data_IF_944369728889
#
_entry.id   IF_944369728889
#
_cell.length_a   1.000
_cell.length_b   1.000
_cell.length_c   1.000
_cell.angle_alpha   90.00
_cell.angle_beta   90.00
_cell.angle_gamma   90.00
#
_symmetry.space_group_name_H-M   'P 1'
#
loop_
_entity.id
_entity.type
_entity.pdbx_description
1 polymer ?
#
# COMPACT_ATOMS: atom_id res chain seq x y z
N UNK A 1 -4.43 1.84 -26.07
CA UNK A 1 -3.10 2.68 -25.80
C UNK A 1 -2.34 1.50 -24.49
N UNK A 2 -1.34 0.98 -24.50
CA UNK A 2 -0.56 0.25 -23.43
C UNK A 2 -0.49 0.84 -22.46
N UNK A 3 -0.16 0.26 -20.74
CA UNK A 3 0.16 0.76 -19.95
C UNK A 3 1.90 1.48 -20.28
N UNK A 4 2.80 0.53 -20.56
CA UNK A 4 4.07 1.20 -21.10
C UNK A 4 3.58 2.29 -22.40
N UNK A 5 3.07 2.13 -23.41
CA UNK A 5 2.90 3.13 -23.70
C UNK A 5 2.14 5.13 -23.20
N UNK A 6 1.53 4.81 -22.19
CA UNK A 6 0.86 6.00 -21.04
C UNK A 6 2.07 5.94 -20.52
N UNK A 7 3.17 5.40 -20.09
CA UNK A 7 4.22 6.02 -19.37
C UNK A 7 5.35 6.36 -19.83
N UNK A 8 5.89 5.73 -21.37
CA UNK A 8 6.81 6.23 -22.13
C UNK A 8 6.61 7.43 -22.62
N UNK A 9 5.24 7.86 -22.88
CA UNK A 9 5.25 9.26 -23.47
C UNK A 9 5.45 10.25 -22.72
N UNK A 10 6.53 11.12 -23.43
CA UNK A 10 6.80 12.40 -23.31
C UNK A 10 6.02 13.39 -22.75
N UNK A 11 5.01 13.30 -23.84
CA UNK A 11 4.04 14.84 -24.42
C UNK A 11 3.36 14.98 -23.19
N UNK A 12 2.96 13.68 -22.51
CA UNK A 12 2.11 13.75 -20.99
C UNK A 12 2.75 13.96 -19.89
N UNK A 13 2.12 15.00 -19.08
CA UNK A 13 2.47 14.85 -17.66
C UNK A 13 2.21 13.77 -16.92
N UNK A 14 2.77 13.68 -15.85
CA UNK A 14 2.97 12.61 -15.07
C UNK A 14 1.25 12.94 -14.39
N UNK A 15 0.96 13.92 -13.88
CA UNK A 15 -0.32 14.03 -13.42
C UNK A 15 -1.59 13.30 -14.26
N UNK A 16 -1.54 13.74 -15.66
CA UNK A 16 -2.63 13.19 -16.97
C UNK A 16 -2.21 11.46 -17.00
N UNK A 17 -0.91 11.20 -17.13
CA UNK A 17 -0.98 9.54 -16.88
C UNK A 17 -1.29 9.11 -15.65
N UNK A 18 -1.03 9.59 -14.63
CA UNK A 18 -1.80 8.54 -13.19
C UNK A 18 -3.30 8.99 -14.18
N UNK A 19 -4.18 9.62 -14.62
CA UNK A 19 -5.82 9.80 -14.30
C UNK A 19 -5.95 8.58 -15.90
N UNK A 20 -5.11 8.77 -16.86
CA UNK A 20 -5.22 7.77 -17.40
C UNK A 20 -5.30 6.14 -17.13
N UNK A 21 -4.19 5.98 -16.31
CA UNK A 21 -4.01 4.28 -15.64
C UNK A 21 -5.41 4.46 -14.66
N UNK A 22 -5.93 5.24 -14.23
CA UNK A 22 -6.88 4.94 -13.04
C UNK A 22 -8.09 4.51 -14.15
N UNK A 23 -8.56 5.91 -14.79
CA UNK A 23 -9.55 5.25 -15.56
C UNK A 23 -9.35 4.07 -16.58
N UNK A 24 -8.21 3.52 -16.79
CA UNK A 24 -8.43 1.67 -17.51
C UNK A 24 -8.64 1.06 -16.55
N UNK A 25 -7.90 1.14 -15.48
CA UNK A 25 -8.09 0.17 -14.23
C UNK A 25 -9.31 -0.42 -14.25
N UNK A 26 -10.29 1.40 -13.68
CA UNK A 26 -11.84 1.19 -13.25
C UNK A 26 -12.65 0.78 -14.43
N UNK A 27 -12.79 1.15 -15.97
CA UNK A 27 -13.18 0.54 -16.80
C UNK A 27 -12.84 -0.82 -17.56
N UNK A 28 -11.38 -1.48 -16.73
CA UNK A 28 -11.14 -2.83 -16.86
C UNK A 28 -10.44 -3.37 -18.42
N UNK A 29 -10.01 -2.07 -19.23
CA UNK A 29 -9.14 -1.99 -19.90
C UNK A 29 -7.47 -2.25 -19.28
N UNK A 30 -7.36 -2.10 -18.33
CA UNK A 30 -5.97 -2.46 -17.51
C UNK A 30 -6.65 -3.67 -17.00
N UNK A 31 -6.80 -4.94 -17.19
CA UNK A 31 -7.04 -5.69 -16.06
C UNK A 31 -5.45 -6.16 -15.48
N UNK A 32 -5.74 -7.50 -14.07
CA UNK A 32 -4.41 -7.81 -13.95
C UNK A 32 -3.24 -7.93 -14.57
N UNK A 33 -3.83 -8.73 -15.46
CA UNK A 33 -2.69 -9.03 -16.24
C UNK A 33 -1.64 -8.23 -17.03
N UNK A 34 -2.27 -6.92 -17.63
CA UNK A 34 -2.01 -6.39 -18.01
C UNK A 34 -0.67 -5.56 -16.95
N UNK A 35 -1.29 -5.29 -16.14
CA UNK A 35 -0.68 -4.22 -14.59
C UNK A 35 0.70 -5.46 -14.39
N UNK A 36 0.20 -6.58 -14.12
CA UNK A 36 1.60 -7.46 -13.67
C UNK A 36 2.24 -7.24 -14.90
N UNK A 37 2.23 -7.55 -15.87
CA UNK A 37 2.73 -7.59 -17.30
C UNK A 37 4.08 -6.37 -17.14
N UNK A 38 3.14 -5.33 -16.99
CA UNK A 38 3.87 -3.58 -17.02
C UNK A 38 5.10 -4.25 -15.59
N UNK A 39 4.59 -3.75 -14.96
CA UNK A 39 5.10 -4.69 -13.65
C UNK A 39 6.74 -5.33 -13.97
N UNK A 40 6.43 -6.41 -14.33
CA UNK A 40 7.84 -7.22 -15.59
C UNK A 40 8.77 -6.42 -16.16
N UNK A 41 8.21 -5.30 -16.82
CA UNK A 41 9.23 -5.05 -17.51
C UNK A 41 9.65 -3.13 -17.00
N UNK A 42 8.91 -2.31 -16.58
CA UNK A 42 9.33 -1.03 -16.43
C UNK A 42 10.24 -0.85 -15.14
N UNK A 43 10.93 -0.06 -15.39
CA UNK A 43 11.92 0.22 -13.93
C UNK A 43 11.54 0.33 -12.92
N UNK A 44 11.66 0.41 -11.93
CA UNK A 44 11.11 0.62 -10.51
C UNK A 44 10.40 2.42 -10.32
N UNK A 45 11.40 2.95 -10.71
CA UNK A 45 10.68 4.49 -10.64
C UNK A 45 9.64 4.65 -12.02
N UNK A 46 9.42 3.68 -12.53
CA UNK A 46 8.02 3.74 -13.71
C UNK A 46 6.78 3.18 -13.02
N UNK A 47 7.11 1.86 -12.34
CA UNK A 47 6.47 1.41 -11.47
C UNK A 47 5.54 1.81 -10.78
N UNK A 48 6.06 2.65 -9.86
CA UNK A 48 5.36 3.99 -8.87
C UNK A 48 4.38 4.47 -9.18
N UNK A 49 4.29 5.19 -10.46
CA UNK A 49 3.31 6.44 -10.68
C UNK A 49 1.70 4.78 -11.51
N UNK A 50 2.54 3.40 -11.51
CA UNK A 50 1.24 2.25 -11.95
C UNK A 50 0.71 2.05 -10.32
N UNK A 51 1.72 1.96 -9.39
CA UNK A 51 1.40 1.91 -7.98
C UNK A 51 0.44 3.03 -7.25
N UNK A 52 0.84 3.87 -7.64
CA UNK A 52 -0.20 5.59 -7.27
C UNK A 52 -1.34 5.51 -8.04
N UNK A 53 -1.50 5.06 -9.13
CA UNK A 53 -2.55 4.85 -9.66
C UNK A 53 -3.48 3.60 -8.90
N UNK A 54 -2.92 2.43 -8.31
CA UNK A 54 -3.66 1.27 -7.48
C UNK A 54 -4.07 2.23 -6.48
N UNK A 55 -3.07 2.58 -6.05
CA UNK A 55 -3.54 2.76 -4.46
C UNK A 55 -4.82 4.06 -4.27
N UNK A 56 -4.94 4.84 -5.27
CA UNK A 56 -6.05 5.36 -5.78
C UNK A 56 -7.03 4.69 -5.56
N UNK A 57 -7.30 3.89 -6.42
CA UNK A 57 -8.42 3.09 -7.19
C UNK A 57 -8.81 1.79 -5.88
N UNK A 58 -7.75 1.36 -5.21
CA UNK A 58 -8.16 0.49 -3.91
C UNK A 58 -8.63 1.28 -2.69
N UNK A 59 -8.95 2.67 -2.72
CA UNK A 59 -9.87 3.41 -1.82
C UNK A 59 -11.15 3.33 -2.00
N UNK A 60 -11.38 3.33 -3.55
CA UNK A 60 -12.59 3.78 -3.81
C UNK A 60 -13.88 2.18 -3.24
N UNK A 61 -14.99 2.92 -3.50
CA UNK A 61 -16.26 2.12 -2.72
C UNK A 61 -16.76 1.52 -3.92
N UNK A 62 -16.61 1.83 -4.91
CA UNK A 62 -17.44 2.04 -6.23
C UNK A 62 -16.29 0.35 -7.48
N UNK A 63 -14.77 0.32 -6.48
CA UNK A 63 -14.32 -0.77 -7.85
C UNK A 63 -13.57 -1.01 -6.62
N UNK A 64 -13.03 -2.61 -6.37
CA UNK A 64 -12.71 -3.33 -5.62
C UNK A 64 -11.70 -3.93 -6.08
N UNK A 65 -10.40 -4.04 -6.00
CA UNK A 65 -9.52 -4.70 -6.63
C UNK A 65 -9.43 -6.64 -5.94
N UNK A 66 -8.81 -7.43 -6.65
CA UNK A 66 -8.90 -8.72 -6.49
C UNK A 66 -7.82 -9.04 -5.47
N UNK A 67 -7.59 -10.50 -4.54
CA UNK A 67 -6.74 -10.70 -3.93
C UNK A 67 -5.16 -10.44 -4.93
N UNK A 68 -4.84 -10.69 -6.05
CA UNK A 68 -4.13 -10.93 -6.63
C UNK A 68 -2.95 -9.13 -6.56
N UNK A 69 -3.65 -8.26 -6.38
CA UNK A 69 -3.10 -7.22 -6.67
C UNK A 69 -2.73 -6.55 -5.09
N UNK A 70 -3.20 -7.65 -4.04
CA UNK A 70 -2.51 -7.26 -2.26
C UNK A 70 -0.97 -8.45 -2.50
N UNK A 71 -0.97 -9.08 -3.42
CA UNK A 71 0.30 -10.08 -3.49
C UNK A 71 1.14 -9.51 -4.84
N UNK A 72 0.99 -8.64 -5.94
CA UNK A 72 1.61 -7.33 -6.52
C UNK A 72 1.87 -6.64 -5.48
N UNK A 73 1.32 -5.69 -4.71
CA UNK A 73 1.83 -4.55 -3.57
C UNK A 73 2.95 -5.34 -3.15
N UNK A 74 2.47 -6.49 -2.04
CA UNK A 74 3.88 -6.74 -1.25
C UNK A 74 5.01 -6.97 -1.97
N UNK A 75 4.99 -7.19 -3.22
CA UNK A 75 6.37 -7.29 -3.61
C UNK A 75 7.66 -6.40 -3.39
N UNK A 76 6.64 -4.94 -3.50
CA UNK A 76 7.21 -3.59 -3.55
C UNK A 76 7.41 -2.98 -2.24
N UNK A 77 6.60 -3.51 -1.12
CA UNK A 77 7.22 -2.83 0.20
C UNK A 77 8.66 -2.92 0.62
N UNK A 78 9.15 -3.26 0.09
CA UNK A 78 10.61 -3.66 0.68
C UNK A 78 11.42 -2.88 -0.74
N UNK A 79 11.21 -2.36 -2.06
CA UNK A 79 11.38 -1.89 -3.29
C UNK A 79 12.75 -1.17 -2.67
N UNK A 80 13.29 -0.50 -3.74
CA UNK A 80 14.54 0.20 -4.03
C UNK A 80 14.55 1.40 -4.03
N UNK A 81 13.14 1.46 -4.62
CA UNK A 81 12.42 2.83 -5.11
C UNK A 81 11.61 3.30 -4.09
N UNK A 82 11.54 4.50 -3.22
CA UNK A 82 10.93 5.01 -1.91
C UNK A 82 9.03 5.27 -2.31
N UNK A 83 9.36 5.36 -3.08
CA UNK A 83 7.64 5.77 -3.79
C UNK A 83 6.70 4.58 -4.01
N UNK A 84 7.32 3.19 -4.72
CA UNK A 84 7.19 1.99 -4.65
C UNK A 84 7.10 1.28 -3.17
N UNK A 85 8.00 1.51 -2.19
CA UNK A 85 7.82 1.27 -0.64
C UNK A 85 6.56 2.22 -0.50
N UNK A 86 6.23 3.26 -0.58
CA UNK A 86 5.10 3.94 0.28
C UNK A 86 4.01 3.64 -0.46
N UNK A 87 4.04 3.42 -1.99
CA UNK A 87 2.52 3.32 -2.71
C UNK A 87 2.15 1.80 -2.62
N UNK A 88 3.03 1.06 -2.29
CA UNK A 88 2.51 -0.76 -2.21
C UNK A 88 2.08 -0.63 -0.34
N UNK A 89 2.96 0.21 0.27
CA UNK A 89 1.91 -0.56 1.93
C UNK A 89 0.86 0.39 1.96
N UNK A 90 0.74 1.58 1.14
CA UNK A 90 -0.83 1.81 1.04
C UNK A 90 -1.97 0.83 0.39
N UNK A 91 -1.35 0.46 -0.54
CA UNK A 91 -2.48 -0.46 -1.37
C UNK A 91 -2.75 -1.65 -0.14
N UNK A 92 -1.77 -2.43 0.52
CA UNK A 92 -1.69 -2.79 1.60
C UNK A 92 -2.63 -2.79 2.75
N UNK A 93 -2.25 -1.54 3.10
CA UNK A 93 -3.72 -1.41 3.99
C UNK A 93 -4.93 -0.84 3.97
N UNK A 94 -5.36 -0.31 2.32
CA UNK A 94 -6.53 -0.54 1.85
C UNK A 94 -6.92 -1.73 1.50
N UNK A 95 -6.58 -2.84 1.20
CA UNK A 95 -7.05 -4.18 1.55
C UNK A 95 -7.09 -4.87 1.90
N UNK A 96 -6.36 -4.69 2.91
CA UNK A 96 -6.04 -5.33 4.18
C UNK A 96 -7.41 -6.18 4.90
N UNK A 97 -8.40 -5.49 5.00
CA UNK A 97 -9.81 -6.06 5.43
C UNK A 97 -10.44 -7.18 4.76
N UNK A 98 -10.27 -6.89 3.24
CA UNK A 98 -10.74 -7.48 2.47
C UNK A 98 -10.22 -9.52 1.94
N UNK A 99 -8.82 -9.07 2.48
CA UNK A 99 -8.00 -10.40 2.28
C UNK A 99 -7.45 -10.33 3.52
N UNK A 100 -8.05 -10.66 4.89
CA UNK A 100 -7.26 -10.90 5.82
C UNK A 100 -6.73 -11.99 6.14
N UNK A 101 -6.27 -13.14 5.53
CA UNK A 101 -5.76 -14.34 5.70
C UNK A 101 -4.38 -14.35 5.30
N UNK A 102 -4.11 -13.29 4.09
CA UNK A 102 -2.86 -12.98 3.22
C UNK A 102 -2.48 -11.94 3.70
N UNK A 103 -1.96 -11.98 4.72
CA UNK A 103 -1.29 -10.67 5.53
C UNK A 103 0.10 -10.40 6.23
N UNK A 104 0.59 -11.60 6.45
CA UNK A 104 1.61 -12.17 7.22
C UNK A 104 3.17 -12.21 6.71
N UNK A 105 3.50 -12.23 5.01
CA UNK A 105 4.65 -11.37 4.65
C UNK A 105 4.52 -9.88 4.54
N UNK A 106 3.70 -9.65 4.45
CA UNK A 106 3.59 -8.13 4.16
C UNK A 106 3.58 -7.46 5.47
N UNK A 107 2.92 -8.18 7.19
CA UNK A 107 3.32 -7.24 8.20
C UNK A 107 4.61 -7.12 8.78
N UNK A 108 5.39 -8.54 8.25
CA UNK A 108 6.42 -8.56 8.33
C UNK A 108 7.94 -7.07 8.02
N UNK A 109 7.37 -6.81 6.35
CA UNK A 109 7.92 -6.03 5.76
C UNK A 109 7.12 -4.79 6.04
N UNK A 110 6.02 -4.38 6.45
CA UNK A 110 5.60 -3.07 7.25
C UNK A 110 6.70 -2.98 8.37
N UNK A 111 6.44 -4.34 9.19
CA UNK A 111 7.54 -4.12 10.58
C UNK A 111 8.76 -3.30 10.31
N UNK A 112 9.62 -4.45 9.10
CA UNK A 112 11.11 -3.53 8.20
C UNK A 112 10.62 -2.10 8.46
N UNK A 113 10.07 -2.00 7.15
CA UNK A 113 9.91 -0.26 7.10
C UNK A 113 9.19 0.79 8.17
N UNK A 114 8.28 0.16 9.25
CA UNK A 114 8.16 1.17 10.80
C UNK A 114 9.76 1.71 11.07
N UNK A 115 10.72 0.79 10.87
CA UNK A 115 12.27 1.50 11.17
C UNK A 115 12.90 2.36 10.56
N UNK A 116 12.28 2.59 9.38
CA UNK A 116 13.20 2.96 8.15
C UNK A 116 13.49 4.90 8.67
N UNK A 117 14.05 5.39 7.92
CA UNK A 117 14.96 6.70 8.47
C UNK A 117 14.01 7.64 7.81
N UNK A 118 13.73 7.32 6.61
CA UNK A 118 12.59 8.61 6.09
C UNK A 118 11.23 8.18 6.95
N UNK A 119 10.26 9.67 7.04
CA UNK A 119 9.71 9.73 7.72
C UNK A 119 8.40 9.23 6.92
N UNK A 120 8.48 9.50 5.53
CA UNK A 120 7.23 9.02 4.62
C UNK A 120 7.13 7.58 4.23
N UNK A 121 7.78 6.92 4.65
CA UNK A 121 8.34 5.58 4.39
C UNK A 121 7.22 4.74 5.60
N UNK A 122 8.12 5.19 6.99
CA UNK A 122 7.25 4.91 8.59
C UNK A 122 6.10 5.11 8.49
N UNK A 123 5.30 6.15 7.68
CA UNK A 123 4.20 6.73 7.73
C UNK A 123 3.12 5.88 6.95
N UNK A 124 3.94 5.44 5.59
CA UNK A 124 3.05 4.51 4.93
C UNK A 124 2.96 3.25 5.65
N UNK A 125 4.12 2.86 6.45
CA UNK A 125 3.85 1.46 7.01
C UNK A 125 2.84 1.81 7.82
N UNK A 126 3.27 2.61 8.64
CA UNK A 126 2.11 2.69 9.88
C UNK A 126 0.58 2.77 9.80
N UNK A 127 0.47 3.84 8.44
CA UNK A 127 -0.77 3.29 8.21
C UNK A 127 -1.53 1.99 7.83
N UNK A 128 -0.63 1.17 7.63
CA UNK A 128 -0.92 -0.16 6.81
C UNK A 128 -1.35 -0.78 7.71
N UNK A 129 -0.17 -0.92 8.64
CA UNK A 129 -0.33 -1.91 9.99
C UNK A 129 -1.47 -1.00 11.25
N UNK A 130 -1.48 0.03 10.62
CA UNK A 130 -2.53 0.52 11.68
C UNK A 130 -4.18 0.02 11.43
N UNK A 131 -4.37 -0.56 9.85
CA UNK A 131 -5.71 -0.87 9.46
C UNK A 131 -5.55 -2.69 9.41
N UNK A 132 -4.54 -3.04 9.33
CA UNK A 132 -4.28 -4.91 9.55
C UNK A 132 -4.72 -4.70 11.03
N UNK A 133 -3.84 -3.82 12.27
CA UNK A 133 -4.69 -4.64 13.45
C UNK A 133 -5.92 -4.25 14.05
N UNK A 134 -6.77 -3.56 13.21
CA UNK A 134 -8.15 -3.51 13.40
C UNK A 134 -9.14 -4.61 12.48
N UNK A 135 -8.16 -5.68 12.01
CA UNK A 135 -8.69 -7.07 12.02
C UNK A 135 -8.68 -7.78 13.70
N UNK A 136 -9.97 -8.47 14.05
CA UNK A 136 -10.36 -9.31 14.64
C UNK A 136 -8.88 -10.08 15.53
N UNK A 137 -8.64 -10.99 14.07
CA UNK A 137 -7.30 -11.74 14.38
C UNK A 137 -5.94 -11.14 14.85
N UNK A 138 -5.81 -9.57 14.15
CA UNK A 138 -4.63 -9.47 15.02
C UNK A 138 -4.76 -8.05 15.46
N UNK A 139 -6.00 -7.60 16.06
CA UNK A 139 -5.82 -6.87 17.33
C UNK A 139 -5.92 -7.52 18.54
N UNK A 140 -6.42 -8.86 18.54
CA UNK A 140 -5.93 -9.88 19.85
C UNK A 140 -4.56 -10.69 20.11
N UNK A 141 -3.83 -10.76 18.16
CA UNK A 141 -2.90 -11.08 18.47
C UNK A 141 -1.78 -10.25 18.71
N UNK A 142 -0.26 -11.05 18.61
CA UNK A 142 1.25 -10.22 18.81
C UNK A 142 1.29 -8.63 18.10
N UNK A 143 0.52 -8.48 16.92
CA UNK A 143 0.61 -7.52 15.94
C UNK A 143 0.31 -5.67 17.03
N UNK A 144 -0.83 -6.28 17.83
CA UNK A 144 -1.17 -5.41 18.91
C UNK A 144 -0.10 -4.82 19.57
N UNK A 145 0.34 -5.57 20.49
CA UNK A 145 1.78 -5.60 20.93
C UNK A 145 3.23 -4.79 20.54
N UNK A 146 2.92 -5.50 19.15
CA UNK A 146 4.39 -4.94 18.48
C UNK A 146 4.01 -2.86 17.70
N UNK A 147 2.94 -3.16 17.33
CA UNK A 147 2.67 -1.98 16.92
C UNK A 147 2.49 -0.88 18.07
N UNK A 148 1.53 -1.19 19.54
CA UNK A 148 1.85 -0.26 20.88
C UNK A 148 3.53 0.05 21.11
N UNK A 149 4.50 -0.97 20.56
CA UNK A 149 5.50 -0.03 21.38
C UNK A 149 6.39 0.24 19.93
N UNK A 150 6.09 0.19 18.89
CA UNK A 150 5.89 1.19 17.43
C UNK A 150 5.57 2.53 18.00
N UNK A 151 4.41 2.87 18.60
CA UNK A 151 3.71 3.90 19.25
C UNK A 151 4.48 4.52 19.99
N UNK A 152 5.23 3.87 21.26
CA UNK A 152 5.69 4.27 22.27
C UNK A 152 7.08 4.98 21.63
N UNK A 153 7.70 4.25 20.73
CA UNK A 153 9.51 4.97 20.03
C UNK A 153 8.97 6.11 19.25
N UNK A 154 7.77 5.89 18.60
CA UNK A 154 7.92 7.66 17.39
C UNK A 154 7.99 8.23 17.91
N UNK A 155 8.86 9.49 17.31
CA UNK A 155 8.76 10.70 17.93
C UNK A 155 8.05 11.43 16.83
N UNK A 156 8.22 11.21 15.49
CA UNK A 156 7.08 11.98 14.60
C UNK A 156 5.57 12.26 15.14
N UNK A 157 4.88 13.00 15.14
CA UNK A 157 3.50 12.75 15.69
C UNK A 157 2.43 12.58 14.50
N UNK A 158 2.80 12.50 13.10
CA UNK A 158 2.14 12.01 11.81
C UNK A 158 2.07 10.54 12.22
N UNK A 159 3.20 10.07 12.40
CA UNK A 159 3.23 8.61 12.36
C UNK A 159 2.51 8.44 13.42
N UNK A 160 3.07 8.37 14.42
CA UNK A 160 2.29 8.39 15.79
C UNK A 160 0.96 8.33 15.83
N UNK A 161 0.37 9.22 15.17
CA UNK A 161 -0.84 9.33 14.98
C UNK A 161 -1.73 8.36 14.64
N UNK A 162 -1.31 7.88 13.55
CA UNK A 162 -1.84 6.50 13.17
C UNK A 162 -2.22 5.07 13.41
N UNK A 163 -0.46 4.99 14.69
CA UNK A 163 -0.54 4.33 15.63
C UNK A 163 -2.18 4.07 16.79
N UNK A 164 -1.71 5.18 17.18
CA UNK A 164 -2.82 5.80 18.45
C UNK A 164 -3.97 5.72 18.11
N UNK A 165 -4.38 5.98 16.97
CA UNK A 165 -6.02 6.01 16.95
C UNK A 165 -6.57 4.37 16.68
N UNK A 166 -5.81 3.72 15.53
CA UNK A 166 -5.60 2.33 15.50
C UNK A 166 -5.77 2.01 16.97
N UNK A 167 -5.00 1.71 17.81
CA UNK A 167 -4.25 0.78 19.25
C UNK A 167 -5.89 1.01 19.94
N UNK A 168 -6.42 2.57 20.27
CA UNK A 168 -7.88 3.04 20.78
C UNK A 168 -8.76 2.02 20.00
N UNK A 169 -8.86 1.89 19.07
CA UNK A 169 -10.24 1.10 18.34
C UNK A 169 -9.54 -0.10 18.30
N UNK A 170 -8.50 -1.08 18.14
CA UNK A 170 -7.95 -2.02 18.39
C UNK A 170 -8.27 -2.94 19.55
N UNK A 171 -7.88 -2.09 20.41
CA UNK A 171 -8.58 -2.42 22.24
C UNK A 171 -9.85 -2.82 22.37
N UNK A 172 -10.70 -2.01 21.60
CA UNK A 172 -12.14 -2.48 22.17
C UNK A 172 -12.69 -4.01 21.23
N UNK A 173 -11.34 -4.39 20.38
CA UNK A 173 -11.94 -5.82 19.52
C UNK A 173 -11.03 -6.59 20.13
N UNK A 174 -10.09 -6.95 21.10
CA UNK A 174 -9.96 -7.40 21.77
C UNK A 174 -11.00 -7.99 23.05
#
# INVERSE_FOLDING_TARGET
MTIQQIIDDKSIKRLEKRKALIEGIINGSFDFSAISAACSFLPEKNISLLLEALEEVSRSKEFSLEEDYLNLSERYILSSDPSCKRESSRIVGNLAAAFPANLDHAIDALLQNAEHEGTVIRWASAYALARIVLIPQYARGPLFEQISRLCEKEQENGVKNQYKKALKKAEKLR
#
